data_IF_222485183533
#
_entry.id   IF_222485183533
#
_cell.length_a   1.000
_cell.length_b   1.000
_cell.length_c   1.000
_cell.angle_alpha   90.00
_cell.angle_beta   90.00
_cell.angle_gamma   90.00
#
_symmetry.space_group_name_H-M   'P 1'
#
loop_
_entity.id
_entity.type
_entity.pdbx_description
1 polymer ?
#
# COMPACT_ATOMS: atom_id res chain seq x y z
N UNK A 1 35.09 -39.43 52.75
CA UNK A 1 36.37 -38.23 53.07
C UNK A 1 37.98 -38.48 52.31
N UNK A 2 37.54 -37.75 51.64
CA UNK A 2 39.11 -37.12 50.73
C UNK A 2 39.17 -36.23 49.72
N UNK A 3 39.50 -35.02 50.28
CA UNK A 3 39.97 -33.88 49.84
C UNK A 3 41.13 -33.83 48.62
N UNK A 4 41.12 -33.09 47.82
CA UNK A 4 42.64 -32.57 46.75
C UNK A 4 42.43 -31.80 45.87
N UNK A 5 42.33 -30.62 45.57
CA UNK A 5 42.40 -30.18 45.29
C UNK A 5 43.42 -29.80 43.99
N UNK A 6 42.78 -28.56 42.83
CA UNK A 6 43.34 -27.71 42.60
C UNK A 6 44.67 -28.44 41.18
N UNK A 7 44.36 -27.84 39.84
CA UNK A 7 44.67 -26.86 39.03
C UNK A 7 44.89 -26.86 37.65
N UNK A 8 44.10 -25.63 37.14
CA UNK A 8 44.57 -25.02 35.51
C UNK A 8 44.98 -25.80 34.25
N UNK A 9 43.75 -26.12 33.84
CA UNK A 9 44.01 -25.52 32.29
C UNK A 9 42.92 -24.88 31.98
N UNK A 10 42.79 -23.73 31.52
CA UNK A 10 41.42 -23.38 30.89
C UNK A 10 41.76 -23.38 29.42
N UNK A 11 41.56 -24.25 28.29
CA UNK A 11 41.54 -24.19 26.99
C UNK A 11 40.03 -23.84 26.50
N UNK A 12 39.28 -22.63 26.35
CA UNK A 12 38.24 -22.38 25.85
C UNK A 12 38.67 -22.35 24.32
N UNK A 13 38.49 -23.92 23.45
CA UNK A 13 37.94 -23.45 22.10
C UNK A 13 37.06 -22.78 21.87
N UNK A 14 36.61 -21.60 21.78
CA UNK A 14 35.47 -20.89 20.99
C UNK A 14 35.22 -21.39 19.74
N UNK A 15 34.07 -22.79 19.43
CA UNK A 15 33.99 -23.05 18.15
C UNK A 15 32.96 -21.71 17.46
N UNK A 16 33.74 -21.12 16.74
CA UNK A 16 32.87 -19.45 15.65
C UNK A 16 31.96 -20.61 15.12
N UNK A 17 30.70 -20.93 15.87
CA UNK A 17 29.17 -20.86 14.64
C UNK A 17 29.67 -19.93 13.64
N UNK A 18 30.07 -20.55 12.53
CA UNK A 18 29.86 -19.75 11.04
C UNK A 18 28.61 -19.07 10.96
N UNK A 19 28.15 -17.83 10.91
CA UNK A 19 27.27 -17.78 10.32
C UNK A 19 26.72 -17.86 8.68
N UNK A 20 25.93 -18.56 8.61
CA UNK A 20 25.57 -18.62 7.16
C UNK A 20 25.06 -17.12 6.73
N UNK A 21 26.24 -16.68 5.61
CA UNK A 21 26.13 -15.62 5.20
C UNK A 21 24.88 -15.98 4.19
N UNK A 22 23.55 -15.40 5.04
CA UNK A 22 22.60 -14.64 4.41
C UNK A 22 22.64 -14.40 3.41
N UNK A 23 22.26 -14.96 1.78
CA UNK A 23 22.77 -14.26 0.46
C UNK A 23 21.27 -13.42 0.30
N UNK A 24 21.91 -12.05 -0.04
CA UNK A 24 20.53 -10.96 -0.20
C UNK A 24 19.35 -11.47 -1.52
N UNK A 25 17.99 -12.02 -1.10
CA UNK A 25 17.62 -12.33 -2.14
C UNK A 25 17.48 -10.71 -2.82
N UNK A 26 18.03 -11.36 -4.23
CA UNK A 26 17.49 -10.15 -4.92
C UNK A 26 16.31 -9.49 -5.44
N UNK A 27 14.84 -9.27 -4.35
CA UNK A 27 13.71 -9.22 -4.66
C UNK A 27 14.34 -7.38 -5.01
N UNK A 28 13.81 -7.38 -6.49
CA UNK A 28 13.74 -6.07 -7.35
C UNK A 28 12.63 -5.74 -6.74
N UNK A 29 12.67 -4.92 -5.65
CA UNK A 29 11.38 -4.74 -4.97
C UNK A 29 11.59 -3.18 -5.67
N UNK A 30 10.83 -2.72 -7.00
CA UNK A 30 10.08 -1.46 -6.66
C UNK A 30 9.69 -0.85 -5.70
N UNK A 31 10.63 -0.37 -5.34
CA UNK A 31 10.06 0.70 -4.23
C UNK A 31 9.81 1.79 -5.18
N UNK A 32 8.24 2.02 -4.64
CA UNK A 32 7.40 2.91 -4.92
C UNK A 32 7.54 3.81 -3.23
N UNK A 33 8.84 4.70 -3.83
CA UNK A 33 9.48 5.76 -3.18
C UNK A 33 7.87 6.84 -3.14
N UNK A 34 8.09 7.62 -2.03
CA UNK A 34 7.04 7.47 -2.03
C UNK A 34 8.02 9.44 -2.88
N UNK A 35 7.30 10.06 -3.97
CA UNK A 35 8.28 11.39 -4.33
C UNK A 35 7.33 12.73 -4.01
N UNK A 36 7.83 12.99 -3.27
CA UNK A 36 7.71 14.42 -2.58
C UNK A 36 8.30 15.08 -3.04
N UNK A 37 8.71 15.04 -4.10
CA UNK A 37 9.67 16.25 -5.49
C UNK A 37 8.68 16.87 -5.93
N UNK A 38 7.14 16.28 -6.34
CA UNK A 38 5.94 16.86 -7.15
C UNK A 38 5.42 17.92 -6.68
N UNK A 39 5.37 19.20 -7.15
CA UNK A 39 4.77 20.33 -7.17
C UNK A 39 3.12 19.79 -6.97
N UNK A 40 2.11 20.00 -5.98
CA UNK A 40 1.06 20.15 -5.35
C UNK A 40 0.05 20.32 -6.39
N UNK A 41 -0.93 19.71 -7.21
CA UNK A 41 -1.91 20.27 -7.56
C UNK A 41 -3.31 20.01 -7.49
N UNK A 42 -3.91 21.31 -7.83
CA UNK A 42 -5.52 21.04 -7.20
C UNK A 42 -6.32 19.92 -8.82
N UNK A 43 -7.27 19.29 -8.52
CA UNK A 43 -7.73 18.88 -9.57
C UNK A 43 -9.05 19.91 -10.06
N UNK A 44 -9.07 20.56 -11.11
CA UNK A 44 -9.93 21.06 -11.35
C UNK A 44 -11.11 20.40 -12.01
N UNK A 45 -11.79 19.78 -11.19
CA UNK A 45 -13.04 18.94 -11.17
C UNK A 45 -14.36 19.76 -11.32
N UNK A 46 -15.54 19.28 -12.59
CA UNK A 46 -17.00 19.42 -12.20
C UNK A 46 -17.54 19.26 -11.16
N UNK A 47 -18.67 19.72 -10.66
CA UNK A 47 -19.50 19.52 -8.99
C UNK A 47 -19.76 17.76 -9.34
N UNK A 48 -20.10 17.45 -10.42
CA UNK A 48 -20.44 15.99 -11.21
C UNK A 48 -19.52 14.99 -10.51
N UNK A 49 -17.96 15.79 -11.50
CA UNK A 49 -16.98 14.59 -11.19
C UNK A 49 -16.63 14.74 -9.61
N UNK A 50 -16.70 15.84 -9.19
CA UNK A 50 -15.81 16.20 -7.88
C UNK A 50 -17.12 15.18 -7.06
N UNK A 51 -17.95 14.40 -7.11
CA UNK A 51 -19.05 14.02 -6.38
C UNK A 51 -18.90 12.41 -6.66
N UNK A 52 -18.49 11.80 -8.00
CA UNK A 52 -18.16 11.04 -8.28
C UNK A 52 -16.96 10.34 -8.16
N UNK A 53 -15.81 11.23 -7.26
CA UNK A 53 -14.60 11.05 -7.18
C UNK A 53 -14.37 10.93 -5.56
N UNK A 54 -15.22 11.84 -4.84
CA UNK A 54 -15.95 11.77 -3.49
C UNK A 54 -16.06 10.02 -3.35
N UNK A 55 -17.45 9.73 -4.03
CA UNK A 55 -18.32 8.58 -3.36
C UNK A 55 -17.23 7.31 -3.71
N UNK A 56 -16.66 7.54 -4.98
CA UNK A 56 -15.35 6.22 -4.66
C UNK A 56 -14.00 6.18 -3.61
N UNK A 57 -13.97 7.25 -3.11
CA UNK A 57 -13.21 7.68 -1.94
C UNK A 57 -13.48 7.16 -0.90
N UNK A 58 -14.62 7.24 -0.27
CA UNK A 58 -15.45 6.83 0.60
C UNK A 58 -15.65 5.52 0.61
N UNK A 59 -15.99 4.33 -0.43
CA UNK A 59 -15.75 3.40 -0.64
C UNK A 59 -14.52 2.51 -0.64
N UNK A 60 -13.87 2.96 -1.14
CA UNK A 60 -12.31 2.74 -0.26
C UNK A 60 -11.81 2.47 0.37
N UNK A 61 -11.99 3.89 1.52
CA UNK A 61 -11.85 4.05 2.65
C UNK A 61 -12.24 2.79 3.48
N UNK A 62 -13.75 2.90 3.48
CA UNK A 62 -14.82 1.80 4.03
C UNK A 62 -14.48 0.24 3.92
N UNK A 63 -13.55 0.08 3.04
CA UNK A 63 -13.60 -1.63 2.43
C UNK A 63 -11.91 -1.30 3.21
N UNK A 64 -10.93 -0.35 2.97
CA UNK A 64 -9.37 -0.43 3.52
C UNK A 64 -9.29 -0.75 5.10
N UNK A 65 -10.67 -0.10 5.91
CA UNK A 65 -10.99 -0.08 7.16
C UNK A 65 -10.84 -1.63 7.51
N UNK A 66 -12.04 -1.90 6.76
CA UNK A 66 -12.37 -3.49 6.99
C UNK A 66 -11.10 -3.71 7.11
N UNK A 67 -10.23 -4.53 5.66
CA UNK A 67 -9.32 -5.34 5.10
C UNK A 67 -8.38 -5.46 6.41
N UNK A 68 -7.96 -4.65 7.45
CA UNK A 68 -6.26 -4.74 7.57
C UNK A 68 -6.93 -6.13 9.19
N UNK A 69 -8.41 -5.55 9.83
CA UNK A 69 -8.59 -6.99 11.04
C UNK A 69 -9.11 -7.58 10.23
N UNK A 70 -9.54 -8.41 9.00
CA UNK A 70 -9.96 -9.56 8.47
C UNK A 70 -8.25 -10.57 7.99
N UNK A 71 -7.56 -9.63 7.57
CA UNK A 71 -6.31 -9.67 7.33
C UNK A 71 -5.60 -10.87 8.51
N UNK A 72 -5.69 -9.65 9.85
CA UNK A 72 -5.31 -10.40 11.10
C UNK A 72 -6.15 -11.17 11.46
N UNK A 73 -7.42 -11.78 11.02
CA UNK A 73 -8.07 -13.24 11.65
C UNK A 73 -7.68 -13.95 10.75
N UNK A 74 -7.68 -14.14 9.87
CA UNK A 74 -7.02 -15.19 8.46
C UNK A 74 -8.27 -15.13 7.67
N UNK A 75 -9.05 -14.06 7.93
CA UNK A 75 -10.46 -14.29 6.94
C UNK A 75 -10.19 -13.73 4.81
N UNK A 76 -9.31 -14.82 4.72
CA UNK A 76 -8.91 -14.64 3.39
C UNK A 76 -10.10 -14.27 2.39
N UNK A 77 -10.89 -15.03 2.26
CA UNK A 77 -12.41 -14.78 1.13
C UNK A 77 -13.37 -13.40 1.12
N UNK A 78 -13.26 -12.82 2.48
CA UNK A 78 -14.08 -12.02 2.72
C UNK A 78 -13.29 -10.50 2.67
N UNK A 79 -11.50 -10.73 2.68
CA UNK A 79 -10.16 -10.00 2.46
C UNK A 79 -10.20 -9.71 0.77
N UNK A 80 -10.53 -10.54 0.23
CA UNK A 80 -11.07 -10.97 -1.32
C UNK A 80 -12.06 -10.60 -1.90
N UNK A 81 -13.02 -10.50 -1.49
CA UNK A 81 -13.98 -9.58 -1.79
C UNK A 81 -14.09 -8.17 -2.08
N UNK A 82 -13.48 -7.73 -0.40
CA UNK A 82 -13.45 -6.40 -0.13
C UNK A 82 -12.41 -5.86 -1.20
N UNK A 83 -11.21 -6.30 -1.53
CA UNK A 83 -10.34 -6.09 -2.41
C UNK A 83 -10.85 -5.72 -4.29
N UNK A 84 -11.57 -7.03 -4.29
CA UNK A 84 -12.23 -7.26 -5.22
C UNK A 84 -13.13 -5.63 -5.99
N UNK A 85 -13.63 -5.37 -4.61
CA UNK A 85 -14.77 -4.23 -4.59
C UNK A 85 -14.14 -2.86 -4.71
N UNK A 86 -12.64 -2.86 -4.11
CA UNK A 86 -11.12 -1.31 -4.51
C UNK A 86 -11.58 -1.60 -5.79
N UNK A 87 -10.93 -3.04 -6.76
CA UNK A 87 -10.88 -2.85 -8.11
C UNK A 87 -11.70 -2.19 -8.73
N UNK A 88 -12.83 -2.68 -8.19
CA UNK A 88 -13.77 -2.78 -9.24
C UNK A 88 -14.66 -0.80 -9.20
N UNK A 89 -14.74 0.04 -8.10
CA UNK A 89 -14.37 0.83 -7.86
C UNK A 89 -14.15 2.23 -8.53
N UNK A 90 -13.11 1.87 -9.60
CA UNK A 90 -12.42 2.58 -10.74
C UNK A 90 -13.20 3.58 -11.22
N UNK A 91 -13.33 4.67 -10.86
CA UNK A 91 -14.27 5.93 -10.95
C UNK A 91 -15.78 5.45 -11.38
N UNK A 92 -16.06 4.86 -10.30
CA UNK A 92 -17.75 3.63 -10.33
C UNK A 92 -18.15 3.10 -11.83
N UNK A 93 -16.97 2.61 -12.75
CA UNK A 93 -18.00 1.69 -13.52
C UNK A 93 -19.03 1.84 -14.55
N UNK A 94 -19.91 2.17 -13.61
CA UNK A 94 -21.31 2.03 -14.37
C UNK A 94 -21.98 3.39 -13.94
N UNK A 95 -21.71 4.29 -13.61
CA UNK A 95 -21.84 5.82 -13.17
C UNK A 95 -21.85 6.92 -14.50
N UNK A 96 -20.76 6.67 -14.77
CA UNK A 96 -20.39 7.69 -16.44
C UNK A 96 -20.42 7.15 -17.46
N UNK A 97 -21.35 7.84 -18.31
CA UNK A 97 -21.27 7.34 -20.08
C UNK A 97 -19.97 7.30 -20.62
N UNK A 98 -19.55 6.85 -21.88
CA UNK A 98 -18.47 6.58 -22.24
C UNK A 98 -18.13 8.02 -22.48
N UNK A 99 -18.56 9.11 -23.04
CA UNK A 99 -18.27 10.25 -22.97
C UNK A 99 -18.14 11.34 -21.94
N UNK A 100 -18.34 10.74 -21.03
CA UNK A 100 -18.14 11.35 -19.64
C UNK A 100 -17.33 10.44 -18.91
N UNK A 101 -16.76 9.87 -19.66
CA UNK A 101 -15.24 8.89 -18.83
C UNK A 101 -14.37 9.83 -19.79
N UNK A 102 -14.09 9.76 -21.27
CA UNK A 102 -13.86 10.00 -21.86
C UNK A 102 -13.02 12.05 -21.95
N UNK A 103 -14.57 12.78 -21.35
CA UNK A 103 -14.21 14.40 -20.87
C UNK A 103 -13.90 14.24 -19.51
N UNK A 104 -13.55 13.29 -18.31
CA UNK A 104 -13.43 13.34 -17.49
C UNK A 104 -11.56 12.90 -17.40
N UNK A 105 -11.26 11.99 -18.09
CA UNK A 105 -9.77 11.77 -18.17
C UNK A 105 -8.95 12.85 -18.85
N UNK A 106 -9.57 13.82 -20.01
CA UNK A 106 -8.88 14.92 -19.87
C UNK A 106 -8.82 16.10 -19.34
N UNK A 107 -9.57 16.19 -18.42
CA UNK A 107 -9.70 16.90 -16.78
C UNK A 107 -8.11 16.70 -16.05
N UNK A 108 -7.90 15.41 -15.75
CA UNK A 108 -6.70 15.09 -14.99
C UNK A 108 -5.69 14.61 -15.35
N UNK A 109 -4.74 15.39 -14.42
CA UNK A 109 -3.46 15.11 -14.66
C UNK A 109 -2.66 13.58 -15.00
N UNK A 110 -2.23 13.40 -15.82
CA UNK A 110 -1.63 12.36 -16.05
C UNK A 110 -0.72 11.55 -14.76
N UNK A 111 0.04 12.15 -14.06
CA UNK A 111 -0.27 11.59 -12.70
C UNK A 111 -0.94 11.20 -12.12
N UNK A 112 -2.31 11.75 -11.87
CA UNK A 112 -3.08 10.82 -11.33
C UNK A 112 -3.64 10.03 -11.68
N UNK A 113 -3.72 9.95 -13.18
CA UNK A 113 -4.40 8.78 -13.78
C UNK A 113 -3.39 7.50 -13.39
N UNK A 114 -2.00 7.96 -13.64
CA UNK A 114 -1.45 6.87 -13.18
C UNK A 114 -1.17 6.18 -11.94
N UNK A 115 -1.46 6.78 -10.59
CA UNK A 115 -1.37 6.51 -9.62
C UNK A 115 -2.65 5.97 -9.62
N UNK A 116 -3.92 6.44 -9.80
CA UNK A 116 -4.98 5.86 -9.74
C UNK A 116 -4.99 4.29 -10.29
N UNK A 117 -4.36 4.07 -11.84
CA UNK A 117 -4.31 2.44 -12.59
C UNK A 117 -3.31 1.69 -11.24
N UNK A 118 -2.88 2.39 -10.61
CA UNK A 118 -1.77 1.40 -10.03
C UNK A 118 -1.78 1.03 -9.05
N UNK A 119 -3.03 2.03 -8.04
CA UNK A 119 -3.84 1.49 -7.16
C UNK A 119 -4.73 0.59 -7.39
N UNK A 120 -5.89 0.80 -8.50
CA UNK A 120 -6.92 -0.39 -8.30
C UNK A 120 -6.16 -1.49 -9.40
N UNK A 121 -4.79 -1.72 -9.49
CA UNK A 121 -4.07 -2.92 -9.90
C UNK A 121 -3.53 -3.73 -8.55
N UNK A 122 -2.98 -2.83 -7.69
CA UNK A 122 -2.55 -2.94 -6.30
C UNK A 122 -4.08 -3.89 -5.27
N UNK A 123 -4.80 -3.44 -5.98
CA UNK A 123 -6.25 -4.14 -5.17
C UNK A 123 -6.88 -5.04 -5.75
N UNK A 124 -6.80 -5.42 -6.75
CA UNK A 124 -6.61 -6.44 -8.22
C UNK A 124 -5.42 -7.75 -7.14
N UNK A 125 -4.50 -7.51 -7.44
CA UNK A 125 -3.41 -8.00 -6.51
C UNK A 125 -3.72 -8.21 -5.30
N UNK A 126 -4.41 -8.24 -4.64
CA UNK A 126 -4.23 -7.96 -3.23
C UNK A 126 -5.63 -9.14 -3.16
N UNK A 127 -6.63 -8.96 -3.72
CA UNK A 127 -7.56 -9.78 -3.85
C UNK A 127 -7.20 -11.53 -4.50
N UNK A 128 -5.99 -11.62 -5.45
CA UNK A 128 -5.49 -12.83 -5.82
C UNK A 128 -5.07 -13.40 -4.92
N UNK A 129 -3.79 -12.68 -4.15
CA UNK A 129 -3.18 -12.84 -2.95
C UNK A 129 -4.14 -13.72 -2.18
N UNK A 130 -5.04 -12.97 -1.38
CA UNK A 130 -6.26 -12.96 -0.59
C UNK A 130 -6.89 -14.06 -0.72
N UNK A 131 -7.33 -14.54 -1.79
CA UNK A 131 -7.86 -16.11 -2.67
C UNK A 131 -7.10 -16.98 -2.22
N UNK A 132 -5.84 -17.16 -2.47
CA UNK A 132 -4.61 -18.16 -2.02
C UNK A 132 -4.29 -18.29 -0.37
N UNK A 133 -4.96 -17.64 0.10
CA UNK A 133 -4.81 -17.29 1.35
C UNK A 133 -2.77 -16.91 1.78
N UNK A 134 -2.83 -16.26 0.83
CA UNK A 134 -1.26 -15.92 1.21
C UNK A 134 -1.25 -14.32 2.10
N UNK A 135 -1.10 -14.39 3.11
CA UNK A 135 -1.68 -13.98 4.01
C UNK A 135 -0.75 -12.61 4.59
N UNK A 136 0.98 -12.65 4.10
CA UNK A 136 2.45 -12.27 4.46
C UNK A 136 2.31 -11.39 3.08
N UNK A 137 1.79 -11.73 1.54
CA UNK A 137 1.82 -11.38 0.59
C UNK A 137 0.21 -10.23 0.76
N UNK A 138 -0.45 -10.76 0.76
CA UNK A 138 -1.99 -9.78 0.99
C UNK A 138 -1.63 -8.52 2.23
N UNK A 139 -0.68 -8.60 3.26
CA UNK A 139 -0.44 -7.48 4.26
C UNK A 139 0.85 -6.28 3.47
N UNK A 140 1.84 -7.03 2.38
CA UNK A 140 2.52 -6.46 1.92
C UNK A 140 1.91 -5.48 1.12
N UNK A 141 0.66 -6.00 0.38
CA UNK A 141 0.00 -5.59 -0.59
C UNK A 141 -0.98 -4.28 -0.06
N UNK A 142 -1.32 -4.92 0.98
CA UNK A 142 -2.17 -3.48 2.10
C UNK A 142 -1.33 -2.31 2.34
N UNK A 143 0.19 -2.68 2.72
CA UNK A 143 0.70 -1.45 2.80
C UNK A 143 1.20 -0.90 1.84
N UNK A 144 1.58 -1.25 1.13
CA UNK A 144 1.24 -0.69 -0.57
C UNK A 144 0.02 0.43 -0.83
N UNK A 145 -1.12 -0.16 -0.94
CA UNK A 145 -2.31 0.38 -0.96
C UNK A 145 -2.51 1.60 0.08
N UNK A 146 -2.02 1.87 1.55
CA UNK A 146 -1.65 2.83 2.30
C UNK A 146 -0.75 3.76 1.23
N UNK A 147 0.45 3.41 1.33
CA UNK A 147 1.33 4.64 0.80
C UNK A 147 0.95 5.03 -0.80
N UNK A 148 -0.21 4.06 -1.50
CA UNK A 148 -0.67 5.01 -2.92
C UNK A 148 -1.77 5.84 -2.26
N UNK A 149 -2.30 5.87 -1.15
CA UNK A 149 -3.31 7.00 -0.82
C UNK A 149 -2.64 8.40 -0.48
N UNK A 150 -1.32 7.97 0.52
CA UNK A 150 -0.68 8.97 0.86
C UNK A 150 0.08 10.00 0.06
N UNK A 151 0.31 9.50 -1.22
CA UNK A 151 0.93 9.71 -2.09
C UNK A 151 0.18 10.34 -3.14
N UNK A 152 -1.10 10.12 -3.69
CA UNK A 152 -2.22 10.77 -4.04
C UNK A 152 -2.45 11.89 -3.27
N UNK A 153 -2.71 11.76 -2.00
CA UNK A 153 -3.32 12.89 -1.47
C UNK A 153 -2.18 14.31 -1.00
N UNK A 154 -1.20 13.84 -0.87
CA UNK A 154 0.19 14.77 -0.81
C UNK A 154 -0.18 15.29 -2.47
N UNK A 155 -0.20 14.93 -3.22
CA UNK A 155 -0.09 15.63 -4.44
C UNK A 155 -1.12 16.15 -4.82
N UNK A 156 -2.95 15.44 -4.93
CA UNK A 156 -3.85 16.34 -5.32
C UNK A 156 -4.90 16.55 -4.35
N UNK A 157 -4.53 16.64 -3.12
CA UNK A 157 -5.65 16.59 -2.24
C UNK A 157 -5.16 17.20 -1.15
N UNK A 158 -3.92 17.84 -1.39
CA UNK A 158 -2.91 18.38 0.18
C UNK A 158 -3.62 19.56 0.88
N UNK A 159 -5.07 19.82 0.36
CA UNK A 159 -5.92 20.74 1.02
C UNK A 159 -6.50 20.82 1.66
N UNK A 160 -7.01 18.93 1.26
CA UNK A 160 -8.29 18.72 2.23
C UNK A 160 -7.05 17.79 3.01
N UNK A 161 -5.51 17.33 3.61
CA UNK A 161 -4.95 16.70 3.89
C UNK A 161 -3.97 17.29 4.46
N UNK A 162 -4.19 18.93 5.46
CA UNK A 162 -3.45 19.23 6.03
C UNK A 162 -1.94 18.74 6.52
N UNK A 163 -2.09 17.68 7.52
CA UNK A 163 -1.23 17.02 7.64
C UNK A 163 0.00 16.13 6.71
N UNK A 164 -0.20 16.07 5.64
CA UNK A 164 0.64 15.79 4.18
C UNK A 164 0.83 17.15 3.10
N UNK A 165 0.30 17.86 3.75
CA UNK A 165 1.48 19.06 2.80
C UNK A 165 2.62 18.98 3.75
N UNK A 166 3.32 19.61 2.31
CA UNK A 166 4.84 19.69 2.77
C UNK A 166 5.39 20.36 3.21
N UNK A 167 5.93 20.23 4.51
CA UNK A 167 6.22 21.10 5.45
C UNK A 167 7.77 21.76 4.88
N UNK A 168 7.95 22.78 4.40
CA UNK A 168 8.70 23.50 3.83
C UNK A 168 9.62 23.70 4.83
N UNK A 169 10.34 22.84 5.73
CA UNK A 169 11.20 23.36 7.03
C UNK A 169 12.81 23.15 6.21
N UNK A 170 13.08 24.18 5.81
CA UNK A 170 14.63 24.73 5.82
C UNK A 170 15.40 23.86 6.95
#
# INVERSE_FOLDING_TARGET
>A
MKKLLISAAMLSTLMLVGCDHHKPDTHNVIHNEVDMSATPVELKLSPKFQNVLKKEMLEIQTAMQKILPLLAKGESEKTAQLAKQIHNSFILKQTLTPDELKALVKLLPAPFIKIDRAFHDQASKLAKAAKQSNFKKSSEIYGRLVNACVNCHSQFAHELFPGLKKTTTQ
#
